data_IF_354068727377
#
_entry.id   IF_354068727377
#
_cell.length_a   1.000
_cell.length_b   1.000
_cell.length_c   1.000
_cell.angle_alpha   90.00
_cell.angle_beta   90.00
_cell.angle_gamma   90.00
#
_symmetry.space_group_name_H-M   'P 1'
#
loop_
_entity.id
_entity.type
_entity.pdbx_description
1 polymer ?
#
# COMPACT_ATOMS: atom_id res chain seq x y z
N UNK A 1 -55.27 16.29 9.66
CA UNK A 1 -53.81 14.75 9.84
C UNK A 1 -52.87 15.42 9.16
N UNK A 2 -52.03 15.77 9.48
CA UNK A 2 -50.84 16.29 8.79
C UNK A 2 -50.00 15.01 8.38
N UNK A 3 -49.65 15.35 6.78
CA UNK A 3 -49.21 14.13 6.17
C UNK A 3 -47.29 14.26 6.23
N UNK A 4 -47.09 13.55 6.72
CA UNK A 4 -45.47 13.76 6.44
C UNK A 4 -44.85 13.41 5.24
N UNK A 5 -45.10 14.48 4.50
CA UNK A 5 -43.86 14.42 3.54
C UNK A 5 -42.26 13.78 3.79
N UNK A 6 -41.92 12.79 3.12
CA UNK A 6 -40.65 12.52 4.11
C UNK A 6 -39.50 12.90 2.94
N UNK A 7 -39.16 14.15 3.63
CA UNK A 7 -37.85 15.23 3.22
C UNK A 7 -37.11 14.46 2.51
N UNK A 8 -36.51 13.30 3.61
CA UNK A 8 -34.99 12.22 2.90
C UNK A 8 -35.81 11.69 2.09
N UNK A 9 -36.80 11.34 0.87
CA UNK A 9 -36.78 10.39 0.42
C UNK A 9 -36.18 10.83 -1.31
N UNK A 10 -36.05 12.29 -1.29
CA UNK A 10 -36.08 13.04 -2.90
C UNK A 10 -34.36 12.88 -2.62
N UNK A 11 -33.53 12.77 -1.98
CA UNK A 11 -32.12 13.40 -1.29
C UNK A 11 -31.49 12.40 -1.52
N UNK A 12 -31.19 11.51 -0.98
CA UNK A 12 -31.08 9.96 -0.54
C UNK A 12 -30.73 9.35 -1.85
N UNK A 13 -31.57 9.50 -3.20
CA UNK A 13 -30.86 8.75 -4.12
C UNK A 13 -29.75 9.91 -4.95
N UNK A 14 -29.89 11.54 -4.50
CA UNK A 14 -28.73 12.21 -5.32
C UNK A 14 -27.42 11.56 -4.73
N UNK A 15 -27.94 12.03 -3.03
CA UNK A 15 -26.36 11.52 -2.27
C UNK A 15 -25.62 10.33 -2.68
N UNK A 16 -26.34 9.16 -2.78
CA UNK A 16 -25.89 7.93 -3.25
C UNK A 16 -25.03 7.88 -4.65
N UNK A 17 -26.01 8.55 -5.61
CA UNK A 17 -25.60 9.13 -6.71
C UNK A 17 -24.25 9.67 -6.60
N UNK A 18 -23.62 10.65 -6.25
CA UNK A 18 -22.79 11.89 -5.93
C UNK A 18 -21.80 10.63 -5.60
N UNK A 19 -22.16 9.87 -4.02
CA UNK A 19 -21.35 8.87 -3.32
C UNK A 19 -20.39 8.21 -4.06
N UNK A 20 -21.54 7.43 -5.16
CA UNK A 20 -20.98 6.81 -6.18
C UNK A 20 -20.19 7.04 -7.10
N UNK A 21 -20.56 7.96 -7.89
CA UNK A 21 -19.47 8.71 -8.87
C UNK A 21 -18.43 9.67 -8.31
N UNK A 22 -18.27 9.66 -7.33
CA UNK A 22 -16.76 10.23 -6.48
C UNK A 22 -16.37 8.75 -6.11
N UNK A 23 -16.71 8.17 -5.29
CA UNK A 23 -16.14 6.44 -5.34
C UNK A 23 -15.61 5.78 -6.59
N UNK A 24 -16.05 6.01 -7.95
CA UNK A 24 -15.87 5.26 -8.81
C UNK A 24 -15.03 6.15 -9.42
N UNK A 25 -15.06 7.39 -9.82
CA UNK A 25 -13.95 8.52 -9.94
C UNK A 25 -12.64 8.53 -9.20
N UNK A 26 -12.59 8.13 -8.31
CA UNK A 26 -11.11 8.32 -6.89
C UNK A 26 -10.59 6.56 -7.59
N UNK A 27 -11.79 5.43 -7.70
CA UNK A 27 -11.03 4.25 -8.05
C UNK A 27 -10.41 4.26 -9.71
N UNK A 28 -11.34 4.89 -10.83
CA UNK A 28 -10.25 5.32 -11.53
C UNK A 28 -8.99 5.69 -11.79
N UNK A 29 -9.27 6.88 -11.25
CA UNK A 29 -7.90 7.32 -10.89
C UNK A 29 -7.03 6.59 -10.36
N UNK A 30 -6.89 5.85 -9.33
CA UNK A 30 -6.08 5.17 -8.73
C UNK A 30 -5.67 3.83 -9.83
N UNK A 31 -6.90 2.91 -10.58
CA UNK A 31 -6.50 2.20 -11.45
C UNK A 31 -5.69 3.09 -12.55
N UNK A 32 -5.82 4.14 -13.24
CA UNK A 32 -4.70 4.86 -14.05
C UNK A 32 -3.67 4.97 -14.00
N UNK A 33 -3.49 5.69 -12.47
CA UNK A 33 -2.02 5.70 -11.66
C UNK A 33 -1.35 3.94 -11.54
N UNK A 34 -2.22 3.26 -11.51
CA UNK A 34 -1.28 1.86 -11.21
C UNK A 34 -1.38 1.60 -12.86
N UNK A 35 -1.93 1.48 -13.70
CA UNK A 35 -1.57 1.18 -14.93
C UNK A 35 -0.22 2.18 -15.31
N UNK A 36 -0.17 3.57 -15.26
CA UNK A 36 0.90 4.14 -15.46
C UNK A 36 2.08 3.76 -14.60
N UNK A 37 2.27 3.35 -13.77
CA UNK A 37 3.60 2.52 -12.85
C UNK A 37 3.87 1.48 -12.93
N UNK A 38 3.06 0.64 -13.76
CA UNK A 38 3.36 -0.76 -14.27
C UNK A 38 4.05 -0.30 -15.73
N UNK A 39 3.32 0.52 -16.08
CA UNK A 39 4.00 0.84 -17.87
C UNK A 39 5.69 1.01 -17.46
N UNK A 40 5.77 2.08 -16.49
CA UNK A 40 7.38 2.17 -15.91
C UNK A 40 8.02 1.49 -15.80
N UNK A 41 7.67 0.39 -15.16
CA UNK A 41 8.68 -0.53 -14.44
C UNK A 41 8.61 -1.68 -15.82
N UNK A 42 7.50 -1.84 -16.73
CA UNK A 42 8.05 -3.17 -17.67
C UNK A 42 9.01 -2.24 -18.65
N UNK A 43 8.86 -0.64 -18.48
CA UNK A 43 10.09 -0.24 -19.84
C UNK A 43 11.31 -0.02 -19.16
N UNK A 44 11.36 -0.33 -17.69
CA UNK A 44 12.95 0.08 -17.14
C UNK A 44 13.61 -1.37 -17.39
N UNK A 45 12.45 -2.89 -16.88
CA UNK A 45 13.03 -3.88 -17.23
C UNK A 45 13.33 -4.25 -18.75
N UNK A 46 12.63 -4.03 -19.76
CA UNK A 46 12.95 -3.84 -21.34
C UNK A 46 14.20 -3.10 -21.42
N UNK A 47 14.38 -1.75 -20.87
CA UNK A 47 15.69 -1.41 -21.24
C UNK A 47 16.78 -1.86 -20.58
N UNK A 48 16.41 -2.78 -19.32
CA UNK A 48 17.96 -3.21 -18.75
C UNK A 48 18.29 -4.54 -19.32
N UNK A 49 17.10 -5.15 -20.10
CA UNK A 49 16.74 -6.51 -21.38
C UNK A 49 18.12 -6.00 -22.25
N UNK A 50 17.43 -5.18 -22.80
CA UNK A 50 17.72 -4.82 -24.03
C UNK A 50 19.34 -4.23 -23.80
N UNK A 51 20.15 -3.83 -23.31
CA UNK A 51 21.45 -3.39 -22.70
C UNK A 51 22.00 -4.90 -22.49
N UNK A 52 21.43 -5.72 -21.94
CA UNK A 52 22.80 -6.63 -21.62
C UNK A 52 22.73 -7.85 -22.69
N UNK A 53 21.48 -7.55 -23.44
CA UNK A 53 21.76 -8.05 -25.10
C UNK A 53 22.32 -7.75 -25.47
N UNK A 54 22.31 -6.06 -26.17
CA UNK A 54 23.35 -5.38 -26.36
C UNK A 54 24.92 -5.89 -25.71
N UNK A 55 24.59 -6.22 -24.97
CA UNK A 55 26.17 -6.58 -24.37
C UNK A 55 26.61 -8.31 -24.45
N UNK A 56 25.79 -8.95 -24.45
CA UNK A 56 25.95 -10.12 -25.06
C UNK A 56 26.26 -10.32 -27.10
N UNK A 57 25.53 -9.43 -27.17
CA UNK A 57 26.01 -9.55 -28.68
C UNK A 57 27.04 -8.92 -29.40
N UNK A 58 27.55 -7.71 -28.17
CA UNK A 58 28.99 -7.01 -28.35
C UNK A 58 30.00 -8.42 -28.23
N UNK A 59 29.46 -9.55 -28.08
CA UNK A 59 30.95 -10.45 -27.22
C UNK A 59 31.33 -10.23 -26.26
N UNK A 60 30.54 -9.61 -25.42
CA UNK A 60 31.26 -9.17 -23.75
C UNK A 60 30.81 -10.33 -22.64
N UNK A 61 32.10 -11.12 -22.19
CA UNK A 61 31.45 -11.77 -21.61
C UNK A 61 30.78 -11.65 -19.97
N UNK A 62 29.94 -11.62 -20.08
CA UNK A 62 29.42 -11.45 -18.49
C UNK A 62 29.75 -12.40 -17.74
N UNK A 63 29.84 -12.25 -16.42
CA UNK A 63 30.15 -13.81 -15.50
C UNK A 63 28.55 -13.60 -14.78
N UNK A 64 28.58 -15.50 -14.87
CA UNK A 64 26.69 -15.78 -14.95
C UNK A 64 26.65 -15.32 -13.35
N UNK A 65 27.00 -14.60 -12.24
CA UNK A 65 26.66 -13.81 -11.29
C UNK A 65 26.14 -12.67 -11.50
N UNK A 66 26.77 -11.92 -12.38
CA UNK A 66 26.07 -10.96 -12.39
C UNK A 66 25.03 -10.71 -12.97
N UNK A 67 25.19 -11.65 -14.44
CA UNK A 67 23.60 -12.06 -14.74
C UNK A 67 22.65 -12.30 -14.42
N UNK A 68 22.54 -13.27 -13.57
CA UNK A 68 21.51 -13.43 -12.18
C UNK A 68 21.18 -12.19 -11.52
N UNK A 69 22.18 -11.62 -11.30
CA UNK A 69 21.69 -10.22 -10.47
C UNK A 69 21.02 -9.36 -10.92
N UNK A 70 21.14 -9.08 -12.61
CA UNK A 70 20.15 -8.06 -13.31
C UNK A 70 18.85 -8.91 -13.81
N UNK A 71 19.03 -9.87 -14.17
CA UNK A 71 18.00 -10.70 -14.05
C UNK A 71 16.96 -10.88 -12.97
N UNK A 72 17.41 -11.00 -11.54
CA UNK A 72 16.43 -10.45 -10.17
C UNK A 72 16.34 -9.41 -10.40
N UNK A 73 17.26 -8.44 -10.58
CA UNK A 73 17.03 -6.99 -10.59
C UNK A 73 15.23 -6.67 -11.91
N UNK A 74 15.29 -7.27 -13.30
CA UNK A 74 13.99 -7.43 -13.32
C UNK A 74 12.91 -8.00 -12.90
N UNK A 75 13.29 -9.14 -12.72
CA UNK A 75 11.81 -9.57 -11.84
C UNK A 75 11.27 -8.96 -10.27
N UNK A 76 12.51 -8.51 -9.47
CA UNK A 76 11.35 -8.47 -8.26
C UNK A 76 10.72 -7.08 -8.80
N UNK A 77 11.02 -6.31 -9.41
CA UNK A 77 10.07 -5.44 -9.73
C UNK A 77 8.85 -5.94 -10.25
N UNK A 78 8.72 -7.17 -10.22
CA UNK A 78 7.50 -7.14 -10.86
C UNK A 78 6.27 -8.42 -9.94
N UNK A 79 7.25 -8.89 -8.65
CA UNK A 79 6.97 -9.61 -7.68
C UNK A 79 6.48 -8.73 -6.58
N UNK A 80 6.80 -7.47 -6.48
CA UNK A 80 6.65 -6.48 -5.55
C UNK A 80 5.22 -6.20 -5.58
N UNK A 81 4.90 -5.70 -6.89
CA UNK A 81 3.61 -5.72 -7.74
C UNK A 81 2.33 -6.71 -7.80
N UNK A 82 2.73 -8.02 -7.77
CA UNK A 82 1.83 -9.19 -8.47
C UNK A 82 1.24 -9.88 -7.57
N UNK A 83 1.45 -10.16 -6.41
CA UNK A 83 0.98 -11.09 -4.81
C UNK A 83 0.79 -10.10 -3.75
N UNK A 84 -0.47 -9.41 -3.57
CA UNK A 84 -1.18 -9.23 -3.02
C UNK A 84 -2.36 -8.08 -3.40
N UNK A 85 -3.62 -9.10 -3.79
CA UNK A 85 -4.82 -8.08 -4.45
C UNK A 85 -5.18 -7.58 -3.01
N UNK A 86 -5.67 -6.34 -3.42
CA UNK A 86 -6.19 -5.33 -2.53
C UNK A 86 -7.12 -5.75 -1.39
N UNK A 87 -8.02 -6.56 -1.92
CA UNK A 87 -8.95 -7.37 -1.61
C UNK A 87 -8.41 -8.46 -0.83
N UNK A 88 -7.57 -8.98 -0.46
CA UNK A 88 -6.56 -9.60 0.39
C UNK A 88 -6.10 -8.72 1.80
N UNK A 89 -5.12 -7.98 1.23
CA UNK A 89 -4.91 -6.70 2.07
C UNK A 89 -5.83 -6.16 3.34
N UNK A 90 -7.48 -5.84 2.10
CA UNK A 90 -8.18 -5.60 3.29
C UNK A 90 -8.86 -6.57 4.00
N UNK A 91 -8.97 -7.73 3.16
CA UNK A 91 -9.48 -9.06 4.16
C UNK A 91 -8.66 -9.38 5.27
N UNK A 92 -7.27 -9.19 5.62
CA UNK A 92 -6.68 -9.45 6.43
C UNK A 92 -6.28 -8.48 7.63
N UNK A 93 -6.80 -6.83 7.24
CA UNK A 93 -6.95 -5.45 8.13
C UNK A 93 -7.95 -5.51 8.46
N UNK A 94 -9.35 -5.80 8.21
CA UNK A 94 -10.59 -5.85 8.15
C UNK A 94 -10.71 -6.57 9.39
N UNK A 95 -10.50 -6.38 10.72
CA UNK A 95 -11.51 -7.05 11.99
C UNK A 95 -12.81 -5.96 11.29
N UNK A 96 -14.10 -6.88 11.05
CA UNK A 96 -15.17 -6.50 10.42
C UNK A 96 -15.44 -5.16 11.21
N UNK A 97 -15.50 -4.12 9.84
CA UNK A 97 -15.97 -2.74 10.59
C UNK A 97 -17.36 -2.23 10.14
N UNK A 98 -17.60 -2.86 11.19
CA UNK A 98 -19.57 -2.85 10.98
C UNK A 98 -19.87 -1.25 10.81
N UNK A 99 -20.81 -0.98 9.48
CA UNK A 99 -21.14 0.10 8.77
C UNK A 99 -21.63 1.26 9.98
N UNK A 100 -21.80 0.88 11.02
CA UNK A 100 -22.41 1.57 12.56
C UNK A 100 -21.18 1.76 12.71
N UNK A 101 -20.11 1.55 13.14
CA UNK A 101 -19.07 1.92 13.24
C UNK A 101 -18.35 3.01 12.58
N UNK A 102 -18.88 3.30 11.15
CA UNK A 102 -18.28 4.22 10.41
C UNK A 102 -19.48 5.36 10.33
N UNK A 103 -20.46 5.11 10.82
CA UNK A 103 -21.95 6.35 11.04
C UNK A 103 -21.84 6.68 12.40
N UNK A 104 -21.30 5.97 13.27
CA UNK A 104 -21.80 6.53 14.94
C UNK A 104 -20.23 6.71 15.90
N UNK A 105 -19.34 6.12 14.98
CA UNK A 105 -18.01 6.66 15.74
C UNK A 105 -17.99 5.22 16.33
N UNK A 106 -16.43 5.00 16.75
CA UNK A 106 -15.98 3.43 17.45
C UNK A 106 -16.41 3.93 18.70
N UNK A 107 -17.03 3.15 19.16
CA UNK A 107 -17.55 2.95 20.65
C UNK A 107 -16.18 3.04 21.08
N UNK A 108 -15.49 3.33 22.43
CA UNK A 108 -14.06 3.50 23.53
C UNK A 108 -14.36 1.91 23.84
N UNK A 109 -12.94 1.29 23.41
CA UNK A 109 -12.57 -0.07 23.94
C UNK A 109 -12.58 -0.34 25.32
N UNK A 110 -13.14 -1.15 26.33
CA UNK A 110 -12.78 -1.48 27.20
C UNK A 110 -11.49 -0.64 28.14
N UNK A 111 -11.80 -0.37 29.09
CA UNK A 111 -10.25 0.14 30.09
C UNK A 111 -9.14 -0.85 29.59
N UNK A 112 -8.98 -2.28 29.65
CA UNK A 112 -8.41 -3.48 29.64
C UNK A 112 -7.78 -3.64 28.13
N UNK A 113 -8.43 -3.14 27.12
CA UNK A 113 -7.71 -3.29 25.59
C UNK A 113 -7.27 -1.91 25.18
N UNK A 114 -7.53 -0.70 25.72
CA UNK A 114 -6.16 0.44 25.56
C UNK A 114 -5.09 -0.02 26.59
N UNK A 115 -4.81 0.25 27.92
CA UNK A 115 -3.72 -0.51 28.65
C UNK A 115 -3.28 -1.61 27.88
N UNK A 116 -3.63 -2.37 27.08
CA UNK A 116 -2.84 -3.59 26.26
C UNK A 116 -2.68 -2.76 25.20
N UNK A 117 -3.28 -2.35 24.20
CA UNK A 117 -2.38 -1.36 23.12
C UNK A 117 -1.38 -0.06 23.41
N UNK A 118 -1.76 0.25 24.95
CA UNK A 118 -0.44 1.16 25.07
C UNK A 118 0.85 0.82 26.09
N UNK A 119 0.77 -0.75 26.39
CA UNK A 119 2.11 -1.41 26.55
C UNK A 119 2.51 -2.25 25.31
N UNK A 120 1.64 -2.14 24.48
CA UNK A 120 1.95 -2.56 23.00
C UNK A 120 2.82 -0.87 22.57
N UNK A 121 2.58 -0.08 22.52
CA UNK A 121 3.03 1.05 21.87
C UNK A 121 4.57 1.43 22.15
N UNK A 122 3.95 1.51 23.81
CA UNK A 122 5.29 1.65 24.50
C UNK A 122 6.26 0.79 24.48
N UNK A 123 6.27 -0.48 23.93
CA UNK A 123 7.01 -1.49 23.85
C UNK A 123 8.17 -1.15 21.78
N UNK A 124 7.17 -0.49 21.34
CA UNK A 124 7.52 -0.25 19.60
C UNK A 124 8.22 0.83 20.14
N UNK A 125 7.86 1.78 20.58
CA UNK A 125 8.90 3.11 20.93
C UNK A 125 10.01 2.65 21.68
N UNK A 126 10.07 1.75 22.11
CA UNK A 126 11.43 1.34 23.37
C UNK A 126 12.33 0.90 21.78
N UNK A 127 11.92 -0.09 21.27
CA UNK A 127 12.86 -0.29 19.98
C UNK A 127 13.42 0.64 19.11
N UNK A 128 12.53 1.24 18.98
CA UNK A 128 12.70 2.70 17.63
C UNK A 128 14.10 3.26 18.35
N UNK A 129 13.97 3.86 19.30
CA UNK A 129 14.90 4.51 20.02
C UNK A 129 16.20 3.79 20.56
N UNK A 130 16.19 2.86 20.54
CA UNK A 130 17.32 1.37 20.77
C UNK A 130 17.91 1.16 19.66
N UNK A 131 17.12 1.67 18.12
CA UNK A 131 17.46 1.18 16.70
C UNK A 131 18.27 2.89 16.74
N UNK A 132 17.46 3.51 16.56
CA UNK A 132 18.26 5.06 16.58
C UNK A 132 19.44 5.52 17.55
N UNK A 133 19.57 5.11 18.51
CA UNK A 133 20.35 4.82 19.25
C UNK A 133 21.75 4.13 18.66
N UNK A 134 21.54 2.61 18.13
CA UNK A 134 22.49 1.95 17.36
C UNK A 134 23.14 2.40 16.57
N UNK A 135 22.15 3.11 15.57
CA UNK A 135 22.50 3.84 14.14
C UNK A 135 23.53 4.80 14.45
N UNK A 136 22.78 5.91 15.66
CA UNK A 136 23.93 7.29 16.02
C UNK A 136 25.26 6.49 16.23
N UNK A 137 25.38 5.81 18.13
CA UNK A 137 26.72 5.23 17.88
C UNK A 137 27.12 4.67 16.53
N UNK A 138 26.98 3.97 15.70
CA UNK A 138 27.43 3.39 14.65
C UNK A 138 28.02 4.27 13.64
N UNK A 139 27.23 5.39 13.34
CA UNK A 139 28.03 6.71 12.72
C UNK A 139 28.62 7.75 13.16
N UNK A 140 29.00 7.51 14.52
CA UNK A 140 29.71 8.26 15.36
C UNK A 140 31.30 7.86 15.16
N UNK A 141 31.42 6.50 15.20
CA UNK A 141 32.34 5.76 15.27
C UNK A 141 33.02 5.15 14.14
N UNK A 142 32.29 5.54 12.56
CA UNK A 142 32.99 5.27 11.39
C UNK A 142 33.52 6.47 10.89
N UNK A 143 33.68 7.67 11.76
CA UNK A 143 34.03 9.25 11.29
C UNK A 143 35.65 9.64 12.12
#
# INVERSE_FOLDING_TARGET
>A
MPRVTPFSAAYVPHLLSSLALTSIAIHLVRQRNAATTDRAHLSAQISILESTVGRLRAGERIPPPELDRVLRLARSQTEEQGEETIVERMREKEGEIGWKEVFLGRKPRSKEEEETARKRQEMWDLRDLETIASELSAAIESR
#
